data_IF_471848760003
#
_entry.id   IF_471848760003
#
_cell.length_a   1.000
_cell.length_b   1.000
_cell.length_c   1.000
_cell.angle_alpha   90.00
_cell.angle_beta   90.00
_cell.angle_gamma   90.00
#
_symmetry.space_group_name_H-M   'P 1'
#
loop_
_entity.id
_entity.type
_entity.pdbx_description
1 polymer ?
#
# COMPACT_ATOMS: atom_id res chain seq x y z
N UNK A 1 -0.89 35.71 -9.36
CA UNK A 1 -1.62 34.65 -8.43
C UNK A 1 -2.94 33.77 -8.82
N UNK A 2 -2.40 32.54 -9.37
CA UNK A 2 -3.78 31.65 -9.70
C UNK A 2 -3.74 30.38 -8.88
N UNK A 3 -5.17 30.08 -8.75
CA UNK A 3 -4.78 28.57 -7.95
C UNK A 3 -5.11 27.39 -8.97
N UNK A 4 -4.56 26.18 -8.87
CA UNK A 4 -4.61 25.04 -9.51
C UNK A 4 -4.23 23.99 -8.19
N UNK A 5 -5.26 22.93 -8.76
CA UNK A 5 -5.68 22.01 -7.80
C UNK A 5 -5.82 20.86 -8.67
N UNK A 6 -5.53 20.13 -7.63
CA UNK A 6 -4.98 18.42 -8.29
C UNK A 6 -6.08 17.94 -7.38
N UNK A 7 -6.84 16.92 -7.55
CA UNK A 7 -7.82 15.97 -7.14
C UNK A 7 -7.67 14.79 -7.55
N UNK A 8 -6.69 13.71 -6.35
CA UNK A 8 -6.44 12.40 -6.50
C UNK A 8 -7.53 11.63 -6.06
N UNK A 9 -7.64 10.67 -6.94
CA UNK A 9 -8.69 9.61 -6.42
C UNK A 9 -8.08 8.14 -5.81
N UNK A 10 -8.57 7.66 -4.99
CA UNK A 10 -7.51 6.12 -5.32
C UNK A 10 -8.75 4.84 -5.04
N UNK A 11 -8.51 4.28 -6.33
CA UNK A 11 -9.14 3.21 -6.93
C UNK A 11 -9.32 1.92 -5.79
N UNK A 12 -8.44 1.44 -5.34
CA UNK A 12 -8.44 0.58 -4.27
C UNK A 12 -9.39 1.09 -2.98
N UNK A 13 -9.48 2.84 -2.97
CA UNK A 13 -10.76 2.49 -1.40
C UNK A 13 -11.40 3.60 -2.41
N UNK A 14 -12.80 3.32 -2.64
CA UNK A 14 -13.67 3.91 -3.51
C UNK A 14 -14.49 5.04 -2.63
N UNK A 15 -14.85 4.41 -1.51
CA UNK A 15 -15.26 5.19 -0.06
C UNK A 15 -14.64 6.35 0.35
N UNK A 16 -13.13 6.11 0.16
CA UNK A 16 -12.50 7.37 0.96
C UNK A 16 -13.05 8.43 0.00
N UNK A 17 -12.86 9.61 0.64
CA UNK A 17 -13.27 11.27 -0.07
C UNK A 17 -11.66 11.29 -1.07
N UNK A 18 -11.91 11.97 -2.34
CA UNK A 18 -10.86 12.42 -2.43
C UNK A 18 -9.82 13.35 -1.87
N UNK A 19 -8.58 13.03 -2.51
CA UNK A 19 -7.58 14.16 -1.50
C UNK A 19 -7.06 15.56 -2.74
N UNK A 20 -7.37 16.29 -1.89
CA UNK A 20 -7.49 17.72 -2.74
C UNK A 20 -5.82 18.30 -2.14
N UNK A 21 -4.72 18.57 -3.03
CA UNK A 21 -3.78 19.29 -3.69
C UNK A 21 -4.21 20.51 -3.71
N UNK A 22 -3.89 21.92 -3.49
CA UNK A 22 -3.77 23.12 -4.26
C UNK A 22 -2.36 23.72 -4.36
N UNK A 23 -1.69 24.52 -5.04
CA UNK A 23 -1.19 25.39 -5.70
C UNK A 23 -1.09 27.06 -5.83
N UNK A 24 -0.69 27.74 -5.62
CA UNK A 24 -0.73 29.14 -5.50
C UNK A 24 0.17 29.87 -6.81
N UNK A 25 0.20 29.71 -8.10
CA UNK A 25 1.29 29.86 -9.18
C UNK A 25 1.30 31.39 -9.52
N UNK A 26 2.12 32.32 -9.41
CA UNK A 26 2.84 33.25 -10.12
C UNK A 26 3.01 33.17 -11.83
N UNK A 27 2.55 33.89 -12.56
CA UNK A 27 2.53 34.05 -13.74
C UNK A 27 4.28 32.93 -14.11
N UNK A 28 5.01 33.62 -13.71
CA UNK A 28 6.75 32.88 -14.13
C UNK A 28 6.43 31.33 -13.31
N UNK A 29 6.07 30.92 -12.82
CA UNK A 29 5.71 29.21 -12.26
C UNK A 29 4.68 28.83 -13.59
N UNK A 30 3.30 29.33 -13.85
CA UNK A 30 2.86 28.59 -15.29
C UNK A 30 3.57 28.72 -16.17
N UNK A 31 4.18 29.71 -16.36
CA UNK A 31 5.43 29.66 -17.92
C UNK A 31 6.74 28.66 -17.99
N UNK A 32 6.78 27.76 -16.30
CA UNK A 32 8.09 27.22 -16.18
C UNK A 32 7.97 26.01 -15.27
N UNK A 33 6.71 25.42 -15.01
CA UNK A 33 5.93 24.71 -14.15
C UNK A 33 6.95 23.26 -13.50
N UNK A 34 7.66 23.01 -14.23
CA UNK A 34 9.30 22.09 -13.53
C UNK A 34 10.02 22.75 -12.71
N UNK A 35 9.94 23.39 -12.40
CA UNK A 35 10.87 24.19 -11.33
C UNK A 35 10.53 23.76 -10.01
N UNK A 36 8.91 23.69 -10.07
CA UNK A 36 8.49 23.04 -8.96
C UNK A 36 8.30 21.70 -8.02
N UNK A 37 8.64 20.87 -9.43
CA UNK A 37 8.86 19.52 -8.87
C UNK A 37 9.74 19.18 -8.67
N UNK A 38 10.85 19.52 -8.47
CA UNK A 38 12.57 19.29 -8.54
C UNK A 38 13.02 19.14 -7.17
N UNK A 39 13.75 17.93 -6.95
CA UNK A 39 15.35 18.21 -5.62
C UNK A 39 14.19 17.74 -4.59
N UNK A 40 14.01 18.30 -3.30
CA UNK A 40 13.47 18.23 -2.21
C UNK A 40 11.68 18.60 -2.15
N UNK A 41 11.29 19.89 -3.06
CA UNK A 41 9.74 20.16 -3.49
C UNK A 41 8.94 18.37 -4.06
N UNK A 42 9.88 17.69 -4.46
CA UNK A 42 9.03 16.29 -5.60
C UNK A 42 9.07 15.53 -3.98
N UNK A 43 9.54 15.34 -3.27
CA UNK A 43 9.93 14.55 -1.68
C UNK A 43 8.93 15.17 -0.87
N UNK A 44 8.94 16.40 -0.80
CA UNK A 44 7.73 16.68 0.21
C UNK A 44 6.53 16.94 -0.67
N UNK A 45 6.21 16.69 -1.94
CA UNK A 45 4.77 16.41 -2.29
C UNK A 45 4.53 15.06 -2.37
N UNK A 46 5.08 14.45 -2.27
CA UNK A 46 5.21 12.74 -1.90
C UNK A 46 4.91 12.58 -0.45
N UNK A 47 5.26 12.79 0.43
CA UNK A 47 4.99 12.86 1.96
C UNK A 47 3.71 13.29 2.05
N UNK A 48 2.90 14.66 1.61
CA UNK A 48 2.12 15.04 1.71
C UNK A 48 0.74 14.12 1.27
N UNK A 49 1.11 13.85 0.23
CA UNK A 49 0.27 13.08 -0.69
C UNK A 49 0.52 11.73 -0.18
N UNK A 50 0.93 11.36 0.13
CA UNK A 50 1.18 9.92 1.09
C UNK A 50 -0.03 9.90 2.82
N UNK A 51 0.66 11.26 3.05
CA UNK A 51 -0.17 11.50 4.54
C UNK A 51 -1.73 11.56 4.35
N UNK A 52 -2.20 12.44 3.35
CA UNK A 52 -3.43 12.93 2.96
C UNK A 52 -3.95 11.45 2.32
N UNK A 53 -3.48 11.02 1.55
CA UNK A 53 -4.13 9.46 1.04
C UNK A 53 -4.15 8.24 1.60
N UNK A 54 -3.22 8.14 3.02
CA UNK A 54 -2.92 6.66 3.90
C UNK A 54 -2.66 5.82 3.25
N UNK A 55 -1.79 6.22 1.53
CA UNK A 55 -1.61 5.43 0.94
C UNK A 55 0.20 5.38 0.30
N UNK A 56 0.65 4.46 -0.33
CA UNK A 56 1.72 4.47 -0.48
C UNK A 56 2.11 5.23 -1.85
N UNK A 57 2.83 5.92 -2.03
CA UNK A 57 3.18 7.01 -3.57
C UNK A 57 4.55 6.43 -3.93
N UNK A 58 4.62 5.29 -4.53
CA UNK A 58 5.92 4.77 -5.48
C UNK A 58 6.11 5.87 -6.17
N UNK A 59 7.80 5.74 -6.35
CA UNK A 59 8.62 6.74 -7.73
C UNK A 59 8.08 6.73 -8.97
N UNK A 60 6.98 5.69 -9.12
CA UNK A 60 6.50 5.78 -10.27
C UNK A 60 5.09 6.49 -10.88
N UNK A 61 4.49 6.12 -8.84
CA UNK A 61 3.44 6.63 -9.20
C UNK A 61 3.34 8.65 -9.06
N UNK A 62 4.23 8.46 -8.18
CA UNK A 62 4.53 9.69 -8.13
C UNK A 62 4.71 11.05 -9.10
N UNK A 63 5.77 9.65 -10.13
CA UNK A 63 5.68 10.65 -11.85
C UNK A 63 5.14 11.06 -12.31
N UNK A 64 3.76 9.83 -12.30
CA UNK A 64 2.57 10.13 -13.26
C UNK A 64 1.89 11.24 -12.76
N UNK A 65 1.59 11.39 -11.31
CA UNK A 65 0.69 12.60 -10.56
C UNK A 65 1.18 13.97 -11.27
N UNK A 66 3.02 13.68 -11.19
CA UNK A 66 3.58 15.59 -11.59
C UNK A 66 3.35 15.39 -12.97
N UNK A 67 3.81 14.71 -14.17
CA UNK A 67 3.65 14.38 -15.36
C UNK A 67 1.85 14.75 -15.99
N UNK A 68 1.25 14.33 -15.07
CA UNK A 68 -0.29 15.09 -15.78
C UNK A 68 -0.26 16.42 -14.98
N UNK A 69 0.40 16.91 -13.32
CA UNK A 69 -0.29 18.07 -13.35
C UNK A 69 0.57 19.11 -14.17
N UNK A 70 1.54 18.98 -14.50
CA UNK A 70 2.62 19.08 -15.22
C UNK A 70 2.07 19.99 -16.61
N UNK A 71 1.12 18.85 -17.12
CA UNK A 71 0.60 18.84 -18.68
C UNK A 71 -0.55 19.42 -18.55
N UNK A 72 -1.61 19.85 -17.29
CA UNK A 72 -2.41 20.24 -16.99
C UNK A 72 -2.22 21.93 -17.09
N UNK A 73 -1.12 22.08 -16.29
CA UNK A 73 -0.61 23.47 -15.73
C UNK A 73 -0.48 24.71 -17.44
N UNK A 74 0.45 23.89 -18.17
CA UNK A 74 0.58 23.91 -19.44
C UNK A 74 0.07 24.00 -20.29
N UNK A 75 -1.35 23.58 -20.31
CA UNK A 75 -2.77 23.58 -20.81
C UNK A 75 -3.61 24.44 -20.34
N UNK A 76 -2.82 25.45 -19.22
CA UNK A 76 -3.83 26.18 -18.49
C UNK A 76 -4.94 25.70 -17.66
N UNK A 77 -5.33 24.26 -17.77
CA UNK A 77 -6.53 23.77 -16.74
C UNK A 77 -5.67 23.66 -15.06
N UNK A 78 -6.91 24.90 -14.44
CA UNK A 78 -6.65 24.45 -13.14
C UNK A 78 -6.95 23.63 -12.38
N UNK A 79 -7.61 22.32 -12.84
CA UNK A 79 -8.23 21.69 -12.24
C UNK A 79 -7.80 20.46 -12.81
N UNK A 80 -6.78 19.27 -12.12
CA UNK A 80 -6.76 17.82 -12.29
C UNK A 80 -7.08 16.67 -12.02
N UNK A 81 -7.79 16.19 -12.49
CA UNK A 81 -8.19 15.17 -11.59
C UNK A 81 -7.76 13.95 -12.24
N UNK A 82 -6.99 13.05 -11.00
CA UNK A 82 -5.99 11.75 -11.35
C UNK A 82 -6.91 10.94 -10.62
N UNK A 83 -6.70 9.60 -11.01
CA UNK A 83 -7.41 8.28 -10.64
C UNK A 83 -6.07 7.10 -10.65
N UNK A 84 -5.97 6.98 -9.25
CA UNK A 84 -4.86 6.08 -9.26
C UNK A 84 -5.16 4.52 -8.81
N UNK A 85 -4.22 3.47 -8.62
CA UNK A 85 -4.31 2.41 -8.04
C UNK A 85 -3.63 2.58 -7.03
N UNK A 86 -3.26 2.83 -5.48
CA UNK A 86 -2.47 3.05 -4.71
C UNK A 86 -3.09 2.03 -3.86
N UNK A 87 -1.57 1.45 -3.06
CA UNK A 87 -1.40 0.52 -1.91
C UNK A 87 -1.50 1.16 -1.00
N UNK A 88 -2.19 0.78 0.52
CA UNK A 88 -2.09 0.86 1.53
C UNK A 88 -0.60 1.19 2.05
N UNK A 89 -0.87 2.12 3.05
CA UNK A 89 1.14 2.87 3.12
C UNK A 89 1.08 2.21 4.29
N UNK A 90 0.62 0.90 4.96
CA UNK A 90 1.05 0.25 5.97
C UNK A 90 1.76 -0.90 5.08
N UNK A 91 1.42 -1.37 3.81
CA UNK A 91 2.13 -2.54 3.17
C UNK A 91 3.55 -1.83 2.60
N UNK A 92 3.95 -1.04 2.81
CA UNK A 92 5.16 -0.24 2.53
C UNK A 92 6.30 -0.73 3.46
N UNK A 93 5.40 -1.06 5.20
CA UNK A 93 6.43 -1.00 6.12
C UNK A 93 6.57 -2.85 6.14
N UNK A 94 5.68 -3.34 5.59
CA UNK A 94 5.60 -4.95 5.24
C UNK A 94 6.39 -5.61 4.62
N UNK A 95 7.21 -4.48 3.40
CA UNK A 95 8.28 -4.85 2.82
C UNK A 95 9.71 -5.05 3.53
N UNK A 96 9.95 -4.22 5.04
CA UNK A 96 10.81 -4.29 5.79
C UNK A 96 11.30 -5.51 6.85
N UNK A 97 9.76 -6.15 6.68
CA UNK A 97 9.47 -7.36 7.61
C UNK A 97 10.43 -8.47 7.31
N UNK A 98 11.15 -8.60 7.59
CA UNK A 98 12.05 -9.68 7.43
C UNK A 98 11.62 -10.79 8.40
N UNK A 99 10.94 -11.37 8.50
CA UNK A 99 10.19 -13.01 9.17
C UNK A 99 11.56 -13.45 8.99
N UNK A 100 12.26 -14.20 9.68
CA UNK A 100 13.16 -15.21 9.16
C UNK A 100 12.75 -16.19 9.74
N UNK A 101 11.27 -16.63 10.60
CA UNK A 101 10.76 -17.73 10.54
C UNK A 101 11.25 -17.94 12.07
N UNK A 102 11.59 -19.12 12.79
CA UNK A 102 12.03 -20.23 13.34
C UNK A 102 12.17 -21.49 12.58
N UNK A 103 13.38 -21.43 11.74
CA UNK A 103 13.35 -22.48 10.46
C UNK A 103 13.62 -23.99 11.48
N UNK A 104 13.71 -23.84 12.93
CA UNK A 104 14.16 -25.00 13.77
C UNK A 104 13.01 -25.53 13.93
N UNK A 105 12.72 -27.32 13.44
CA UNK A 105 11.73 -27.82 13.79
C UNK A 105 11.20 -27.95 15.07
N UNK A 106 10.54 -28.19 15.86
CA UNK A 106 10.40 -28.04 17.30
C UNK A 106 10.66 -29.41 17.74
N UNK A 107 11.47 -29.78 18.79
CA UNK A 107 11.81 -30.89 19.50
C UNK A 107 10.86 -32.20 19.08
N UNK A 108 11.55 -33.45 18.47
CA UNK A 108 10.75 -34.44 18.52
C UNK A 108 10.07 -34.88 19.97
N UNK A 109 8.70 -34.72 20.58
CA UNK A 109 8.23 -35.62 21.73
C UNK A 109 7.72 -36.50 21.01
N UNK A 110 7.64 -37.55 21.68
CA UNK A 110 7.34 -39.00 21.09
C UNK A 110 6.22 -39.00 22.14
N UNK A 111 5.27 -39.90 21.56
CA UNK A 111 3.55 -39.81 22.35
C UNK A 111 4.07 -40.41 23.81
N UNK A 112 3.39 -40.36 24.70
CA UNK A 112 3.41 -40.92 26.13
C UNK A 112 2.28 -41.87 25.50
N UNK A 113 2.99 -43.11 25.58
CA UNK A 113 1.92 -44.23 25.90
C UNK A 113 1.97 -45.21 27.25
N UNK A 114 2.34 -44.83 28.28
CA UNK A 114 2.19 -45.54 29.44
C UNK A 114 0.34 -45.19 30.04
N UNK A 115 -0.08 -44.46 29.44
CA UNK A 115 -1.73 -44.45 29.84
C UNK A 115 -2.31 -45.29 28.57
N UNK A 116 -1.54 -46.01 27.63
CA UNK A 116 -2.73 -47.21 26.88
C UNK A 116 -2.08 -48.24 27.33
N UNK A 117 -3.39 -48.86 27.22
CA UNK A 117 -2.88 -50.36 27.79
C UNK A 117 -4.53 -51.22 26.93
N UNK A 118 -4.03 -51.97 25.54
CA UNK A 118 -4.64 -52.79 24.77
C UNK A 118 -5.80 -53.09 25.53
N UNK A 119 -6.92 -52.67 25.93
CA UNK A 119 -8.61 -53.47 26.45
C UNK A 119 -8.39 -54.54 25.27
N UNK A 120 -8.19 -56.12 25.95
CA UNK A 120 -7.97 -57.04 25.07
C UNK A 120 -9.93 -56.72 24.37
N UNK A 121 -9.40 -57.35 23.12
CA UNK A 121 -10.72 -57.72 22.07
C UNK A 121 -11.49 -58.59 22.12
N UNK A 122 -12.77 -58.09 22.53
CA UNK A 122 -13.99 -59.21 22.84
C UNK A 122 -14.09 -60.05 21.83
N UNK A 123 -13.36 -61.01 21.82
CA UNK A 123 -13.59 -62.23 21.39
C UNK A 123 -15.14 -62.91 21.21
N UNK A 124 -15.66 -62.37 19.83
CA UNK A 124 -17.47 -63.44 20.34
C UNK A 124 -16.50 -65.22 20.82
N UNK A 125 -17.53 -65.45 21.68
CA UNK A 125 -16.60 -67.14 21.70
C UNK A 125 -17.49 -67.67 20.45
N UNK A 126 -16.27 -68.60 19.90
CA UNK A 126 -16.12 -70.05 18.68
C UNK A 126 -17.20 -70.80 19.29
N UNK A 127 -17.81 -70.60 18.21
CA UNK A 127 -18.81 -72.16 18.80
C UNK A 127 -18.67 -72.93 17.61
N UNK A 128 -17.93 -73.98 18.00
CA UNK A 128 -17.58 -75.06 17.61
C UNK A 128 -18.75 -76.86 17.35
N UNK A 129 -19.97 -76.33 17.74
CA UNK A 129 -21.11 -77.23 17.54
C UNK A 129 -20.71 -78.29 15.81
#
# INVERSE_FOLDING_TARGET
MVLYRLTLKNSNTPDLPDVIHELDLSPSQEDNPEALFKGNAREELRQILQEQTAASITNASLQKIIDRWLDDIREGYRLTPLTLTLAPLEFDNLKNLKDQGNPTPPPFVPPDFSEISPQGGALPPLNFN
#
